data_IF_853561717464
#
_entry.id   IF_853561717464
#
_cell.length_a   1.000
_cell.length_b   1.000
_cell.length_c   1.000
_cell.angle_alpha   90.00
_cell.angle_beta   90.00
_cell.angle_gamma   90.00
#
_symmetry.space_group_name_H-M   'P 1'
#
loop_
_entity.id
_entity.type
_entity.pdbx_description
1 polymer ?
#
# COMPACT_ATOMS: atom_id res chain seq x y z
N UNK A 1 -12.23 -23.57 16.35
CA UNK A 1 -12.16 -22.13 15.90
C UNK A 1 -13.15 -21.47 15.98
N UNK A 2 -13.78 -20.56 16.86
CA UNK A 2 -15.56 -20.16 16.42
C UNK A 2 -15.31 -19.14 16.23
N UNK A 3 -14.16 -18.20 15.73
CA UNK A 3 -14.06 -16.88 14.95
C UNK A 3 -14.05 -16.67 13.13
N UNK A 4 -14.51 -15.94 11.85
CA UNK A 4 -14.40 -15.78 10.63
C UNK A 4 -13.38 -15.42 10.42
N UNK A 5 -12.16 -15.05 11.12
CA UNK A 5 -10.71 -14.33 10.97
C UNK A 5 -10.09 -14.49 12.11
N UNK A 6 -8.62 -13.51 12.04
CA UNK A 6 -7.93 -13.56 13.15
C UNK A 6 -7.02 -12.53 12.38
N UNK A 7 -6.89 -11.39 13.36
CA UNK A 7 -5.74 -10.53 13.24
C UNK A 7 -5.03 -10.60 14.11
N UNK A 8 -3.30 -11.34 13.79
CA UNK A 8 -2.35 -11.24 14.91
C UNK A 8 -1.11 -9.95 14.67
N UNK A 9 -1.09 -9.62 16.41
CA UNK A 9 -0.52 -8.32 16.47
C UNK A 9 0.77 -9.52 16.95
N UNK A 10 2.24 -8.55 16.73
CA UNK A 10 3.00 -9.23 16.83
C UNK A 10 4.36 -8.85 17.02
N UNK A 11 4.83 -8.62 18.57
CA UNK A 11 5.91 -7.68 19.95
C UNK A 11 7.54 -7.11 18.25
N UNK A 12 7.51 -8.16 17.71
CA UNK A 12 8.73 -7.70 16.79
C UNK A 12 8.25 -6.65 15.67
N UNK A 13 6.93 -6.77 15.21
CA UNK A 13 6.66 -6.00 14.20
C UNK A 13 6.49 -4.43 14.66
N UNK A 14 5.94 -4.64 15.97
CA UNK A 14 5.77 -3.39 16.87
C UNK A 14 7.39 -2.57 17.07
N UNK A 15 7.97 -3.72 17.77
CA UNK A 15 9.11 -2.79 18.53
C UNK A 15 10.24 -2.14 17.24
N UNK A 16 10.11 -3.33 15.68
CA UNK A 16 10.71 -2.18 14.49
C UNK A 16 10.46 -1.39 14.25
N UNK A 17 8.86 -0.79 14.61
CA UNK A 17 8.07 0.60 14.23
C UNK A 17 6.94 0.61 13.27
N UNK A 18 6.36 -0.70 12.68
CA UNK A 18 5.57 -1.02 12.45
C UNK A 18 3.89 -0.74 13.11
N UNK A 19 3.48 -0.09 12.88
CA UNK A 19 2.63 0.19 13.32
C UNK A 19 1.01 0.50 12.29
N UNK A 20 -0.26 -0.26 12.36
CA UNK A 20 -0.75 -1.40 13.23
C UNK A 20 0.14 -2.60 13.26
N UNK A 21 0.79 -3.26 13.81
CA UNK A 21 1.93 -4.48 13.98
C UNK A 21 1.38 -5.56 13.73
N UNK A 22 0.48 -5.85 12.44
CA UNK A 22 -0.26 -7.07 11.59
C UNK A 22 0.44 -7.51 11.51
N UNK A 23 0.76 -9.18 11.43
CA UNK A 23 1.64 -9.70 10.86
C UNK A 23 0.46 -10.07 9.30
N UNK A 24 0.88 -9.89 8.24
CA UNK A 24 -0.03 -10.36 7.03
C UNK A 24 -0.11 -11.89 7.03
N UNK A 25 1.37 -12.74 6.84
CA UNK A 25 1.35 -13.78 6.71
C UNK A 25 0.60 -15.07 7.23
N UNK A 26 0.28 -14.52 8.82
CA UNK A 26 -0.38 -15.41 9.51
C UNK A 26 -1.64 -15.30 9.86
N UNK A 27 -2.25 -13.42 9.45
CA UNK A 27 -3.58 -13.24 10.04
C UNK A 27 -4.26 -13.63 8.26
N UNK A 28 -5.81 -13.34 9.03
CA UNK A 28 -6.80 -14.08 8.30
C UNK A 28 -7.87 -14.25 8.12
N UNK A 29 -8.52 -13.71 6.71
CA UNK A 29 -9.88 -13.44 7.12
C UNK A 29 -10.66 -14.47 6.39
N UNK A 30 -11.91 -15.16 6.60
CA UNK A 30 -12.25 -16.09 5.72
C UNK A 30 -13.32 -15.61 5.14
N UNK A 31 -14.10 -14.39 5.33
CA UNK A 31 -14.48 -13.79 3.90
C UNK A 31 -13.98 -13.55 2.81
N UNK A 32 -12.65 -12.93 2.95
CA UNK A 32 -11.66 -12.38 2.26
C UNK A 32 -12.52 -11.26 1.49
N UNK A 33 -12.44 -11.30 0.21
CA UNK A 33 -12.43 -10.20 -0.92
C UNK A 33 -14.12 -9.84 -1.10
N UNK A 34 -14.70 -10.97 -0.37
CA UNK A 34 -16.32 -10.66 -0.11
C UNK A 34 -16.87 -9.22 0.33
N UNK A 35 -15.63 -9.24 1.80
CA UNK A 35 -16.06 -7.48 2.75
C UNK A 35 -14.97 -6.67 2.18
N UNK A 36 -14.80 -6.29 0.98
CA UNK A 36 -14.36 -5.41 0.06
C UNK A 36 -15.38 -4.54 -0.70
N UNK A 37 -14.64 -3.51 -1.19
CA UNK A 37 -15.15 -2.93 -2.38
C UNK A 37 -15.02 -3.57 -3.61
N UNK A 38 -15.51 -3.39 -4.83
CA UNK A 38 -14.89 -3.22 -5.97
C UNK A 38 -13.60 -2.81 -6.12
N UNK A 39 -13.36 -1.50 -5.72
CA UNK A 39 -12.52 -0.77 -6.38
C UNK A 39 -11.56 -1.06 -5.16
N UNK A 40 -11.27 -1.42 -3.91
CA UNK A 40 -10.42 -1.99 -2.86
C UNK A 40 -9.83 -3.66 -3.61
N UNK A 41 -10.53 -4.15 -3.85
CA UNK A 41 -10.53 -5.65 -4.40
C UNK A 41 -9.83 -5.66 -5.69
N UNK A 42 -9.71 -4.56 -6.35
CA UNK A 42 -9.16 -4.59 -7.47
C UNK A 42 -7.30 -4.25 -7.51
N UNK A 43 -7.22 -3.27 -6.26
CA UNK A 43 -5.98 -3.11 -5.85
C UNK A 43 -5.12 -3.84 -5.19
N UNK A 44 -5.95 -4.19 -4.36
CA UNK A 44 -4.99 -4.62 -2.81
C UNK A 44 -4.77 -6.65 -3.15
N UNK A 45 -5.66 -6.98 -4.40
CA UNK A 45 -5.53 -8.45 -4.26
C UNK A 45 -4.35 -8.93 -4.59
N UNK A 46 -3.43 -8.49 -4.83
CA UNK A 46 -1.57 -8.63 -4.86
C UNK A 46 -1.30 -8.19 -3.35
N UNK A 47 -1.70 -7.53 -2.63
CA UNK A 47 -0.78 -6.99 -1.66
C UNK A 47 -0.36 -8.09 -0.47
N UNK A 48 -1.29 -9.11 -0.32
CA UNK A 48 -0.93 -10.04 0.47
C UNK A 48 0.42 -10.85 0.44
N UNK A 49 0.28 -11.39 -0.73
CA UNK A 49 1.37 -12.10 -1.75
C UNK A 49 2.59 -11.20 -1.89
N UNK A 50 2.81 -10.03 -2.30
CA UNK A 50 3.71 -8.99 -2.13
C UNK A 50 4.73 -8.68 -0.83
N UNK A 51 3.49 -8.89 0.04
CA UNK A 51 4.25 -8.46 1.79
C UNK A 51 4.94 -9.74 2.32
N UNK A 52 3.99 -10.92 2.27
CA UNK A 52 4.47 -12.29 2.47
C UNK A 52 6.05 -12.82 2.32
N UNK A 53 5.93 -12.44 0.40
CA UNK A 53 7.21 -13.02 0.06
C UNK A 53 8.40 -11.76 0.56
N UNK A 54 7.94 -10.64 0.86
CA UNK A 54 9.03 -9.72 1.25
C UNK A 54 9.81 -10.01 2.46
N UNK A 55 8.22 -10.52 3.11
CA UNK A 55 8.90 -11.13 4.83
C UNK A 55 9.74 -12.30 4.94
N UNK A 56 9.32 -13.23 4.19
CA UNK A 56 10.27 -14.10 3.77
C UNK A 56 11.78 -13.97 2.70
N UNK A 57 11.84 -13.16 1.90
CA UNK A 57 13.19 -12.67 1.46
C UNK A 57 14.20 -12.03 2.55
N UNK A 58 13.34 -10.85 3.25
CA UNK A 58 14.33 -9.80 4.58
C UNK A 58 15.04 -10.65 5.70
N UNK A 59 14.24 -11.72 5.24
CA UNK A 59 14.90 -12.93 6.39
C UNK A 59 15.94 -13.52 6.04
N UNK A 60 16.00 -13.89 4.72
CA UNK A 60 17.09 -14.86 3.84
C UNK A 60 18.30 -13.53 3.75
N UNK A 61 18.14 -12.43 3.27
CA UNK A 61 18.60 -10.86 3.00
C UNK A 61 19.77 -10.99 3.85
N UNK A 62 19.14 -11.08 5.02
CA UNK A 62 20.39 -10.77 6.72
C UNK A 62 21.63 -11.68 6.33
N UNK A 63 21.14 -12.43 5.71
CA UNK A 63 22.38 -13.94 5.93
C UNK A 63 23.24 -13.83 4.43
N UNK A 64 22.79 -13.50 3.06
CA UNK A 64 23.46 -13.40 1.96
C UNK A 64 24.10 -12.29 1.50
N UNK A 65 25.25 -12.08 1.12
CA UNK A 65 25.78 -10.86 0.54
C UNK A 65 25.79 -10.56 -0.93
N UNK A 66 25.07 -11.47 -1.97
CA UNK A 66 24.87 -10.81 -3.17
C UNK A 66 23.34 -11.31 -3.46
N UNK A 67 22.83 -10.28 -3.28
CA UNK A 67 21.30 -10.74 -3.89
C UNK A 67 21.19 -10.60 -5.54
N UNK A 68 20.52 -11.28 -6.20
CA UNK A 68 19.92 -10.66 -7.68
C UNK A 68 19.06 -9.67 -7.50
N UNK A 69 19.11 -9.03 -8.85
CA UNK A 69 18.30 -7.90 -9.51
C UNK A 69 16.68 -8.13 -8.89
N UNK A 70 15.97 -9.43 -9.16
CA UNK A 70 14.82 -9.24 -8.67
C UNK A 70 14.55 -9.64 -7.32
N UNK A 71 15.48 -10.15 -7.05
CA UNK A 71 15.42 -9.86 -5.26
C UNK A 71 15.41 -8.85 -4.74
N UNK A 72 16.54 -7.69 -4.95
CA UNK A 72 16.68 -6.67 -4.80
C UNK A 72 15.60 -5.64 -5.16
N UNK A 73 15.31 -5.93 -5.91
CA UNK A 73 13.56 -5.01 -6.38
C UNK A 73 12.58 -5.19 -5.67
N UNK A 74 12.07 -6.96 -5.69
CA UNK A 74 11.12 -7.27 -4.50
C UNK A 74 11.18 -6.87 -3.14
N UNK A 75 12.28 -6.70 -2.32
CA UNK A 75 12.92 -6.26 -1.43
C UNK A 75 12.22 -5.08 -1.24
N UNK A 76 12.62 -4.20 -2.53
CA UNK A 76 12.86 -2.59 -2.38
C UNK A 76 10.77 -2.13 -2.62
N UNK A 77 9.84 -2.96 -3.19
CA UNK A 77 8.69 -2.85 -3.51
C UNK A 77 8.55 -3.43 -1.86
N UNK A 78 8.76 -4.44 -1.62
CA UNK A 78 8.11 -4.72 0.19
C UNK A 78 8.40 -3.54 1.06
N UNK A 79 9.53 -2.85 1.21
CA UNK A 79 9.79 -2.23 1.98
C UNK A 79 8.81 -1.08 2.13
N UNK A 80 8.41 -0.47 0.66
CA UNK A 80 7.58 0.84 0.23
C UNK A 80 6.14 0.42 0.61
N UNK A 81 5.88 -0.98 0.17
CA UNK A 81 4.77 -1.81 0.65
C UNK A 81 4.32 -1.99 2.44
N UNK A 82 5.36 -1.42 3.13
CA UNK A 82 5.55 -1.89 4.44
C UNK A 82 5.33 -0.14 5.04
N UNK A 83 5.97 0.41 4.36
CA UNK A 83 5.88 2.40 5.05
C UNK A 83 4.10 2.29 4.49
N UNK A 84 4.04 2.41 3.90
CA UNK A 84 2.21 2.63 3.16
C UNK A 84 1.27 2.13 4.02
N UNK A 85 1.74 0.92 4.65
CA UNK A 85 0.59 0.55 5.61
C UNK A 85 1.13 0.93 7.31
N UNK A 86 1.70 1.56 7.58
CA UNK A 86 2.12 2.29 8.58
C UNK A 86 0.83 3.34 8.99
N UNK A 87 0.34 3.43 9.73
CA UNK A 87 -0.41 4.68 10.50
C UNK A 87 -0.48 4.70 11.70
N UNK A 88 -0.64 6.16 12.06
CA UNK A 88 -0.81 6.46 13.15
C UNK A 88 -1.93 6.18 14.22
N UNK A 89 -2.09 6.28 15.41
CA UNK A 89 -3.17 5.98 16.56
C UNK A 89 -3.99 7.40 15.97
N UNK A 90 -5.33 6.48 15.86
CA UNK A 90 -7.12 7.49 15.68
C UNK A 90 -6.53 8.23 14.51
N UNK A 91 -6.34 7.70 13.34
CA UNK A 91 -5.73 8.34 12.57
C UNK A 91 -6.34 7.73 11.07
N UNK A 92 -7.83 7.34 10.98
CA UNK A 92 -8.35 6.51 9.98
C UNK A 92 -8.31 7.44 8.82
N UNK A 93 -7.83 6.32 8.07
CA UNK A 93 -7.61 6.89 6.13
C UNK A 93 -8.64 6.55 5.63
N UNK A 94 -9.54 7.44 4.76
CA UNK A 94 -10.75 6.99 4.20
C UNK A 94 -10.86 5.74 3.05
N UNK A 95 -11.64 5.53 2.56
CA UNK A 95 -11.30 4.22 1.47
C UNK A 95 -10.89 4.89 0.26
N UNK A 96 -11.52 5.95 0.14
CA UNK A 96 -11.03 6.42 -1.54
C UNK A 96 -9.32 6.80 -1.41
N UNK A 97 -8.95 7.46 -0.88
CA UNK A 97 -7.49 7.62 -0.22
C UNK A 97 -6.57 6.02 -0.30
N UNK A 98 -7.07 5.06 0.37
CA UNK A 98 -6.23 3.76 0.77
C UNK A 98 -5.89 3.20 -0.84
N UNK A 99 -7.18 3.44 -1.48
CA UNK A 99 -7.40 2.58 -2.69
C UNK A 99 -5.92 3.55 -3.64
N UNK A 100 -6.12 4.75 -3.87
CA UNK A 100 -5.27 5.53 -4.12
C UNK A 100 -4.01 5.26 -3.96
N UNK A 101 -3.48 5.05 -2.36
CA UNK A 101 -2.00 5.16 -2.19
C UNK A 101 -1.46 3.52 -2.37
N UNK A 102 -2.74 2.42 -2.71
CA UNK A 102 -2.40 1.35 -2.62
C UNK A 102 -2.33 0.51 -4.36
N UNK A 103 -3.16 1.87 -5.02
CA UNK A 103 -2.85 1.62 -6.47
C UNK A 103 -1.41 2.26 -6.40
N UNK A 104 -0.86 3.24 -6.30
CA UNK A 104 0.36 3.30 -6.51
C UNK A 104 1.37 2.55 -5.91
N UNK A 105 1.55 2.43 -4.86
CA UNK A 105 2.47 1.41 -4.27
C UNK A 105 2.59 -0.09 -4.78
N UNK A 106 1.50 -0.88 -5.30
CA UNK A 106 1.52 -2.16 -5.30
C UNK A 106 1.43 -1.57 -7.20
N UNK A 107 1.48 -0.71 -7.85
CA UNK A 107 1.33 -0.61 -9.27
C UNK A 107 2.89 -0.55 -9.53
N UNK A 108 3.64 -0.02 -8.31
CA UNK A 108 5.53 0.34 -8.87
C UNK A 108 5.79 1.62 -9.00
N UNK A 109 4.66 2.77 -9.01
CA UNK A 109 4.97 4.03 -9.04
C UNK A 109 5.64 4.66 -7.98
N UNK A 110 5.48 4.55 -7.06
CA UNK A 110 6.45 5.09 -6.09
C UNK A 110 8.02 4.14 -5.87
N UNK A 111 8.24 3.94 -6.88
CA UNK A 111 10.03 3.28 -7.12
C UNK A 111 10.96 4.08 -7.21
N UNK A 112 10.80 5.07 -7.49
CA UNK A 112 11.76 6.40 -7.41
C UNK A 112 11.71 7.08 -6.18
N UNK A 113 10.89 7.10 -5.78
CA UNK A 113 10.54 7.64 -3.96
C UNK A 113 11.71 6.70 -2.77
N UNK A 114 12.80 7.54 -2.67
CA UNK A 114 13.14 6.50 -1.74
C UNK A 114 12.51 6.57 0.03
N UNK A 115 13.05 5.13 0.29
CA UNK A 115 11.89 4.44 1.03
C UNK A 115 11.23 5.35 2.61
N UNK A 116 12.17 5.80 2.77
CA UNK A 116 12.15 7.54 4.07
C UNK A 116 11.23 8.77 3.92
N UNK A 117 11.10 8.88 2.33
CA UNK A 117 10.26 10.22 1.97
C UNK A 117 8.61 9.22 1.54
N UNK A 118 8.45 8.11 2.32
CA UNK A 118 7.07 7.27 1.41
C UNK A 118 6.27 7.80 2.04
N UNK A 119 6.20 8.25 3.78
CA UNK A 119 5.01 8.63 4.91
C UNK A 119 4.75 10.12 3.84
N UNK A 120 5.91 11.29 3.83
CA UNK A 120 6.04 12.48 3.27
C UNK A 120 4.98 12.50 1.93
N UNK A 121 5.50 11.56 1.36
CA UNK A 121 4.90 11.65 -0.17
C UNK A 121 3.15 11.32 0.27
N UNK A 122 2.97 10.08 0.81
CA UNK A 122 1.71 9.90 1.42
C UNK A 122 0.66 11.12 1.92
N UNK A 123 1.21 11.37 2.88
CA UNK A 123 0.57 12.64 3.64
C UNK A 123 0.35 14.55 2.44
N UNK A 124 1.11 14.08 1.36
CA UNK A 124 0.92 15.20 0.48
C UNK A 124 0.14 14.56 -0.80
N UNK A 125 -0.54 13.39 -0.72
CA UNK A 125 -0.59 12.55 -1.66
C UNK A 125 -2.11 13.34 -1.48
N UNK A 126 -2.68 12.69 -0.14
CA UNK A 126 -4.39 13.00 -0.14
C UNK A 126 -5.15 14.38 -0.38
N UNK A 127 -4.20 15.30 0.80
CA UNK A 127 -4.61 16.78 -0.13
C UNK A 127 -4.72 17.53 -1.83
N UNK A 128 -3.35 16.90 -2.17
CA UNK A 128 -3.45 16.86 -3.83
C UNK A 128 -4.24 16.12 -4.45
N UNK A 129 -4.91 15.05 -3.94
CA UNK A 129 -5.91 13.95 -4.90
C UNK A 129 -7.32 15.03 -4.78
N UNK A 130 -7.60 15.54 -3.24
CA UNK A 130 -8.93 16.55 -3.27
C UNK A 130 -8.83 17.53 -4.35
N UNK A 131 -7.65 18.37 -4.60
CA UNK A 131 -7.64 19.75 -5.10
C UNK A 131 -7.57 19.09 -6.69
N UNK A 132 -6.96 18.64 -7.31
CA UNK A 132 -6.62 18.21 -8.74
C UNK A 132 -6.77 17.00 -8.82
N UNK A 133 -7.82 15.96 -8.53
CA UNK A 133 -8.63 14.64 -8.70
C UNK A 133 -9.80 14.57 -8.06
N UNK A 134 -10.47 15.24 -7.35
CA UNK A 134 -11.50 14.21 -6.75
C UNK A 134 -12.85 14.60 -7.68
N UNK A 135 -12.70 13.75 -8.85
CA UNK A 135 -13.49 13.26 -9.92
C UNK A 135 -13.12 11.83 -9.17
N UNK A 136 -12.13 11.13 -9.51
CA UNK A 136 -11.62 10.26 -9.23
C UNK A 136 -11.56 9.28 -7.55
N UNK A 137 -11.93 10.61 -6.58
CA UNK A 137 -12.16 10.07 -5.27
C UNK A 137 -13.68 10.13 -5.01
N UNK A 138 -14.78 11.10 -5.65
CA UNK A 138 -15.93 10.75 -6.08
C UNK A 138 -16.32 9.46 -6.58
N UNK A 139 -16.05 9.39 -7.79
CA UNK A 139 -16.49 8.32 -8.60
C UNK A 139 -15.92 6.87 -7.44
N UNK A 140 -14.77 6.89 -6.73
CA UNK A 140 -14.62 5.43 -6.18
C UNK A 140 -15.60 5.47 -4.73
N UNK A 141 -16.10 6.91 -3.98
CA UNK A 141 -17.37 6.77 -3.11
C UNK A 141 -18.84 6.46 -3.09
N UNK A 142 -19.07 6.55 -4.57
CA UNK A 142 -20.34 6.38 -5.17
C UNK A 142 -20.47 5.18 -5.93
N UNK A 143 -19.51 4.95 -6.53
CA UNK A 143 -19.60 3.51 -7.40
C UNK A 143 -19.22 2.34 -6.90
N UNK A 144 -18.09 2.96 -6.14
CA UNK A 144 -17.66 1.71 -4.86
C UNK A 144 -16.91 0.92 -6.09
N UNK A 145 -16.25 1.20 -7.32
CA UNK A 145 -15.84 0.73 -8.23
C UNK A 145 -14.35 1.61 -8.91
N UNK A 146 -13.35 0.77 -9.18
CA UNK A 146 -12.27 1.29 -10.24
C UNK A 146 -12.69 1.34 -11.95
N UNK A 147 -13.41 1.83 -12.49
CA UNK A 147 -13.77 2.03 -14.02
C UNK A 147 -12.68 1.82 -14.86
N UNK A 148 -12.89 1.59 -15.63
CA UNK A 148 -11.48 1.60 -16.53
C UNK A 148 -10.91 3.32 -16.60
N UNK A 149 -12.00 3.96 -17.08
CA UNK A 149 -12.41 5.52 -16.87
C UNK A 149 -11.63 6.09 -15.68
N UNK A 150 -12.19 5.64 -14.84
CA UNK A 150 -11.44 6.46 -13.37
C UNK A 150 -10.17 5.97 -13.16
N UNK A 151 -10.11 4.91 -13.35
CA UNK A 151 -8.49 4.17 -13.24
C UNK A 151 -7.19 4.77 -14.55
N UNK A 152 -7.92 5.21 -15.37
CA UNK A 152 -6.81 5.93 -16.46
C UNK A 152 -7.00 7.56 -16.06
N UNK A 153 -8.27 8.05 -15.28
CA UNK A 153 -7.66 9.61 -14.61
C UNK A 153 -6.97 9.38 -12.84
N UNK A 154 -6.79 8.37 -12.68
CA UNK A 154 -5.81 7.89 -11.07
C UNK A 154 -4.78 7.78 -11.44
N UNK A 155 -4.62 6.99 -12.72
CA UNK A 155 -2.82 6.82 -13.06
C UNK A 155 -2.25 8.24 -13.65
N UNK A 156 -3.11 9.11 -14.54
CA UNK A 156 -2.47 10.01 -14.63
C UNK A 156 -2.35 11.15 -13.43
N UNK A 157 -3.25 11.03 -12.43
CA UNK A 157 -2.84 11.53 -11.26
C UNK A 157 -1.90 11.40 -10.43
N UNK A 158 -1.88 10.12 -10.57
CA UNK A 158 -1.13 9.46 -9.24
C UNK A 158 0.57 9.86 -9.91
N UNK A 159 0.63 9.59 -11.44
CA UNK A 159 1.93 9.97 -12.04
C UNK A 159 2.24 11.02 -12.37
N UNK A 160 1.84 12.13 -12.20
CA UNK A 160 1.36 13.47 -12.29
C UNK A 160 2.66 13.72 -11.09
N UNK A 161 1.48 13.75 -9.76
CA UNK A 161 1.85 13.43 -8.69
C UNK A 161 3.01 13.44 -7.72
N UNK A 162 3.70 11.73 -8.44
CA UNK A 162 4.67 11.61 -8.38
C UNK A 162 6.08 11.82 -8.59
N UNK A 163 5.51 12.54 -9.95
CA UNK A 163 7.05 13.52 -10.52
C UNK A 163 7.08 14.90 -10.45
N UNK A 164 6.38 15.64 -9.64
CA UNK A 164 6.07 16.56 -8.93
C UNK A 164 6.58 16.32 -7.49
N UNK A 165 6.29 15.70 -6.45
CA UNK A 165 7.23 14.99 -5.49
C UNK A 165 8.95 14.89 -5.79
N UNK A 166 9.04 14.48 -7.10
CA UNK A 166 10.62 14.56 -7.28
C UNK A 166 11.37 15.60 -8.10
N UNK A 167 10.61 16.44 -8.15
CA UNK A 167 11.07 17.82 -8.41
C UNK A 167 11.36 18.69 -7.66
N UNK A 168 10.42 18.95 -6.35
CA UNK A 168 10.33 19.23 -5.34
C UNK A 168 11.40 18.90 -4.44
N UNK A 169 12.25 18.39 -5.01
CA UNK A 169 13.49 17.96 -4.01
C UNK A 169 15.11 18.34 -4.45
#
# INVERSE_FOLDING_TARGET
SITDGQIFLETELFHSGVMPAVNPGISVSRVGGSAQIKAMKKVAGKLKLLYSQYRELQSFAQFGSDLDKDTRDRLEQGARIVEVLKQDRNAPVDVAYQVCILYAVIGGYLKDIPVERIRAFEAELYPWMEANAADVLTAIRETKDLSKETEAHLNKAITTRVAEFLQNQ
#
